data_IF_253955633501
#
_entry.id   IF_253955633501
#
_cell.length_a   1.000
_cell.length_b   1.000
_cell.length_c   1.000
_cell.angle_alpha   90.00
_cell.angle_beta   90.00
_cell.angle_gamma   90.00
#
_symmetry.space_group_name_H-M   'P 1'
#
loop_
_entity.id
_entity.type
_entity.pdbx_description
1 polymer ?
#
# COMPACT_ATOMS: atom_id res chain seq x y z
N UNK A 1 18.56 -15.08 -1.36
CA UNK A 1 18.59 -15.35 0.06
C UNK A 1 19.42 -15.86 0.97
N UNK A 2 20.61 -15.33 0.83
CA UNK A 2 22.44 -15.81 1.36
C UNK A 2 22.83 -14.87 2.81
N UNK A 3 21.66 -14.25 3.54
CA UNK A 3 21.86 -13.59 4.43
C UNK A 3 21.48 -13.65 6.13
N UNK A 4 21.36 -14.94 6.12
CA UNK A 4 21.08 -16.26 7.37
C UNK A 4 22.25 -15.77 8.64
N UNK A 5 23.21 -15.36 7.82
CA UNK A 5 24.49 -14.86 9.05
C UNK A 5 24.44 -13.32 9.58
N UNK A 6 23.53 -12.76 9.30
CA UNK A 6 23.15 -11.98 9.75
C UNK A 6 23.10 -11.44 11.88
N UNK A 7 22.53 -12.98 12.01
CA UNK A 7 22.41 -13.51 13.36
C UNK A 7 23.20 -13.80 13.84
N UNK A 8 24.55 -13.58 13.33
CA UNK A 8 25.69 -13.83 14.13
C UNK A 8 26.50 -12.56 14.58
N UNK A 9 25.99 -11.37 14.00
CA UNK A 9 26.39 -10.18 14.50
C UNK A 9 25.25 -9.36 14.93
N UNK A 10 24.08 -9.77 14.71
CA UNK A 10 22.31 -9.08 15.11
C UNK A 10 21.91 -10.26 16.09
N UNK A 11 21.58 -9.99 17.57
CA UNK A 11 20.76 -11.13 18.22
C UNK A 11 19.41 -11.00 17.82
N UNK A 12 18.97 -12.15 17.70
CA UNK A 12 17.56 -12.45 16.67
C UNK A 12 16.40 -12.02 17.80
N UNK A 13 16.89 -12.07 18.96
CA UNK A 13 15.36 -11.38 19.67
C UNK A 13 15.43 -9.97 19.98
N UNK A 14 16.29 -9.23 19.43
CA UNK A 14 15.58 -7.92 19.61
C UNK A 14 16.00 -7.51 17.96
N UNK A 15 16.64 -7.48 16.91
CA UNK A 15 16.69 -7.69 15.60
C UNK A 15 15.29 -7.96 14.97
N UNK A 16 14.75 -9.03 15.34
CA UNK A 16 13.54 -9.10 14.54
C UNK A 16 11.97 -8.43 15.26
N UNK A 17 12.29 -8.21 16.71
CA UNK A 17 10.97 -7.25 16.65
C UNK A 17 11.42 -5.82 16.39
N UNK A 18 12.70 -5.32 16.24
CA UNK A 18 12.98 -3.99 15.91
C UNK A 18 12.88 -3.68 14.52
N UNK A 19 13.22 -4.66 13.43
CA UNK A 19 12.67 -5.10 12.06
C UNK A 19 11.07 -4.71 11.80
N UNK A 20 10.82 -5.60 12.76
CA UNK A 20 9.29 -5.58 12.42
C UNK A 20 8.11 -4.64 13.00
N UNK A 21 8.74 -3.87 13.45
CA UNK A 21 8.32 -2.48 14.08
C UNK A 21 8.70 -1.82 13.40
N UNK A 22 9.78 -1.65 13.01
CA UNK A 22 10.48 -0.36 11.98
C UNK A 22 9.55 -0.41 10.20
N UNK A 23 8.96 -1.59 10.11
CA UNK A 23 8.18 -1.64 8.96
C UNK A 23 6.70 -1.65 9.48
N UNK A 24 5.97 -1.83 10.20
CA UNK A 24 5.10 -1.29 10.81
C UNK A 24 4.83 -0.06 11.44
N UNK A 25 5.59 0.63 11.59
CA UNK A 25 5.94 2.08 11.47
C UNK A 25 5.72 2.36 10.16
N UNK A 26 6.45 2.19 9.65
CA UNK A 26 6.72 2.88 8.14
C UNK A 26 5.68 2.55 7.42
N UNK A 27 5.05 1.23 7.23
CA UNK A 27 3.72 1.27 6.59
C UNK A 27 2.06 2.21 7.17
N UNK A 28 2.58 2.26 8.36
CA UNK A 28 1.64 3.55 8.99
C UNK A 28 1.87 4.89 8.48
N UNK A 29 3.00 5.14 8.69
CA UNK A 29 3.61 6.85 7.98
C UNK A 29 3.18 7.18 6.84
N UNK A 30 3.47 5.86 5.44
CA UNK A 30 2.97 6.19 4.22
C UNK A 30 1.26 6.28 4.24
N UNK A 31 0.43 5.34 4.97
CA UNK A 31 -0.85 5.51 5.23
C UNK A 31 -1.13 7.01 5.74
N UNK A 32 -0.53 7.37 6.46
CA UNK A 32 -1.16 8.66 7.38
C UNK A 32 -0.76 9.86 6.57
N UNK A 33 0.35 10.05 5.54
CA UNK A 33 0.97 10.95 4.57
C UNK A 33 0.07 10.54 3.59
N UNK A 34 -0.65 9.56 3.07
CA UNK A 34 -1.61 9.69 1.78
C UNK A 34 -2.83 10.35 2.16
N UNK A 35 -3.00 10.17 4.12
CA UNK A 35 -5.06 10.89 3.95
C UNK A 35 -4.18 12.19 4.29
N UNK A 36 -3.06 12.39 4.57
CA UNK A 36 -3.40 14.31 4.89
C UNK A 36 -2.93 14.78 3.33
N UNK A 37 -2.32 14.38 2.59
CA UNK A 37 -2.16 14.65 1.40
C UNK A 37 -2.65 14.15 0.15
N UNK A 38 -3.64 13.49 0.38
CA UNK A 38 -4.61 12.76 -1.29
C UNK A 38 -5.87 13.39 -0.46
N UNK A 39 -6.57 13.86 -1.81
CA UNK A 39 -8.52 13.92 -1.46
C UNK A 39 -9.06 12.60 -1.63
N UNK A 40 -8.62 11.91 -2.75
CA UNK A 40 -9.32 10.59 -3.07
C UNK A 40 -9.76 9.76 -1.77
N UNK A 41 -8.81 9.38 -0.80
CA UNK A 41 -9.04 8.49 0.54
C UNK A 41 -9.89 9.22 1.51
N UNK A 42 -9.76 10.46 1.11
CA UNK A 42 -10.88 10.94 2.02
C UNK A 42 -12.16 10.65 1.38
N UNK A 43 -12.33 11.26 0.02
CA UNK A 43 -13.85 10.64 -0.55
C UNK A 43 -13.96 9.40 -0.49
N UNK A 44 -13.04 8.49 -0.28
CA UNK A 44 -13.41 6.91 -0.28
C UNK A 44 -13.88 6.63 1.45
N UNK A 45 -13.36 7.40 2.35
CA UNK A 45 -14.11 7.03 3.56
C UNK A 45 -15.33 7.75 4.04
N UNK A 46 -15.34 9.12 3.28
CA UNK A 46 -16.68 9.64 3.59
C UNK A 46 -18.43 8.95 2.52
N UNK A 47 -17.39 8.11 2.07
CA UNK A 47 -18.81 7.65 1.17
C UNK A 47 -19.37 8.25 -0.28
N UNK A 48 -18.20 9.04 -0.75
CA UNK A 48 -18.70 9.86 -1.90
C UNK A 48 -18.18 8.88 -3.26
N UNK A 49 -18.25 7.92 -3.49
CA UNK A 49 -18.43 7.10 -4.63
C UNK A 49 -18.96 7.97 -5.40
N UNK A 50 -17.64 8.89 -6.41
CA UNK A 50 -18.09 9.00 -7.54
C UNK A 50 -18.77 7.70 -8.93
N UNK A 51 -20.01 7.71 -8.65
CA UNK A 51 -20.54 6.51 -9.81
C UNK A 51 -19.36 6.09 -10.85
N UNK A 52 -18.90 4.81 -10.27
CA UNK A 52 -18.31 4.16 -11.00
C UNK A 52 -18.15 4.34 -12.57
N UNK A 53 -17.36 5.37 -13.30
CA UNK A 53 -17.89 4.99 -14.67
C UNK A 53 -17.98 3.68 -15.27
N UNK A 54 -18.55 3.83 -16.13
CA UNK A 54 -18.59 2.10 -16.62
C UNK A 54 -18.03 1.92 -17.32
N UNK A 55 -17.55 1.10 -17.41
CA UNK A 55 -16.10 0.63 -18.68
C UNK A 55 -16.81 0.59 -19.72
N UNK A 56 -17.41 1.21 -20.61
CA UNK A 56 -17.84 1.11 -21.94
C UNK A 56 -16.85 0.47 -23.04
N UNK A 57 -16.45 -0.72 -23.04
CA UNK A 57 -16.39 -1.67 -23.81
C UNK A 57 -17.07 -1.47 -25.19
N UNK A 58 -16.22 -0.46 -25.86
CA UNK A 58 -16.21 -0.18 -27.48
C UNK A 58 -16.25 -1.30 -28.00
N UNK A 59 -17.25 -1.70 -28.73
CA UNK A 59 -17.49 -3.30 -29.23
C UNK A 59 -16.33 -2.98 -31.09
N UNK A 60 -15.88 -3.26 -31.21
CA UNK A 60 -15.04 -3.26 -32.74
C UNK A 60 -15.53 -2.99 -33.52
N UNK A 61 -16.05 -1.84 -34.41
CA UNK A 61 -16.72 -1.96 -35.54
C UNK A 61 -16.51 -2.37 -36.60
N UNK A 62 -17.30 -3.83 -36.91
CA UNK A 62 -16.99 -4.28 -38.31
C UNK A 62 -17.95 -3.74 -39.53
N UNK A 63 -17.74 -2.38 -40.19
CA UNK A 63 -18.11 -2.37 -40.82
C UNK A 63 -17.22 -2.74 -42.69
N UNK A 64 -18.34 -3.08 -43.56
CA UNK A 64 -18.12 -3.67 -44.65
C UNK A 64 -16.99 -2.98 -45.83
#
# INVERSE_FOLDING_TARGET
MNNAKVWLVVKPTVGVPVFLAAVAIASFLVHLVLVLNTGWMQDYYMGSAAETAAITVAAPETTA
#
